data_IF_075407772803
#
_entry.id   IF_075407772803
#
_cell.length_a   1.000
_cell.length_b   1.000
_cell.length_c   1.000
_cell.angle_alpha   90.00
_cell.angle_beta   90.00
_cell.angle_gamma   90.00
#
_symmetry.space_group_name_H-M   'P 1'
#
loop_
_entity.id
_entity.type
_entity.pdbx_description
1 polymer ?
#
# COMPACT_ATOMS: atom_id res chain seq x y z
N UNK A 1 -24.81 -70.70 -31.25
CA UNK A 1 -25.86 -69.65 -30.74
C UNK A 1 -24.52 -69.38 -29.69
N UNK A 2 -23.92 -68.24 -29.95
CA UNK A 2 -23.18 -67.35 -29.42
C UNK A 2 -23.56 -65.99 -28.67
N UNK A 3 -23.95 -65.88 -27.62
CA UNK A 3 -24.67 -64.50 -27.11
C UNK A 3 -23.06 -63.71 -27.17
N UNK A 4 -22.94 -62.89 -27.33
CA UNK A 4 -21.72 -61.46 -27.21
C UNK A 4 -22.31 -60.88 -25.95
N UNK A 5 -21.40 -61.14 -24.62
CA UNK A 5 -22.24 -59.76 -23.90
C UNK A 5 -21.49 -58.39 -24.26
N UNK A 6 -22.03 -57.48 -24.31
CA UNK A 6 -22.00 -56.12 -24.87
C UNK A 6 -21.58 -55.35 -23.48
N UNK A 7 -20.18 -55.24 -22.89
CA UNK A 7 -19.69 -54.66 -21.82
C UNK A 7 -19.51 -52.90 -22.10
N UNK A 8 -20.55 -52.12 -21.66
CA UNK A 8 -20.58 -50.83 -21.64
C UNK A 8 -20.02 -50.48 -20.98
N UNK A 9 -18.88 -49.75 -21.28
CA UNK A 9 -18.02 -49.20 -20.17
C UNK A 9 -18.45 -47.41 -20.01
N UNK A 10 -19.12 -46.91 -18.87
CA UNK A 10 -19.94 -45.51 -18.85
C UNK A 10 -18.68 -45.05 -18.29
N UNK A 11 -18.52 -44.06 -18.89
CA UNK A 11 -17.48 -42.89 -18.58
C UNK A 11 -17.64 -41.86 -17.91
N UNK A 12 -17.84 -41.71 -16.51
CA UNK A 12 -18.17 -40.08 -16.11
C UNK A 12 -17.11 -39.37 -15.79
N UNK A 13 -17.71 -38.69 -17.13
CA UNK A 13 -16.61 -37.24 -17.03
C UNK A 13 -16.89 -36.68 -15.74
N UNK A 14 -16.16 -36.47 -14.65
CA UNK A 14 -15.74 -35.34 -13.66
C UNK A 14 -15.70 -33.99 -14.13
N UNK A 15 -16.70 -33.47 -14.41
CA UNK A 15 -16.09 -32.16 -14.40
C UNK A 15 -15.91 -31.40 -13.32
N UNK A 16 -14.46 -31.40 -13.06
CA UNK A 16 -14.08 -30.64 -11.97
C UNK A 16 -14.60 -28.98 -12.26
N UNK A 17 -15.27 -28.50 -11.35
CA UNK A 17 -15.53 -27.59 -11.14
C UNK A 17 -14.80 -27.26 -9.99
N UNK A 18 -13.45 -25.91 -10.07
CA UNK A 18 -12.33 -26.14 -9.68
C UNK A 18 -13.22 -24.61 -8.79
N UNK A 19 -13.91 -24.51 -7.50
CA UNK A 19 -14.59 -23.87 -6.44
C UNK A 19 -13.09 -22.68 -6.44
N UNK A 20 -12.77 -21.58 -7.04
CA UNK A 20 -12.23 -20.67 -6.51
C UNK A 20 -12.73 -20.07 -5.56
N UNK A 21 -12.39 -20.47 -4.10
CA UNK A 21 -13.11 -19.72 -2.91
C UNK A 21 -12.52 -18.33 -3.02
N UNK A 22 -13.01 -17.38 -3.08
CA UNK A 22 -12.56 -15.52 -3.33
C UNK A 22 -11.65 -15.52 -1.58
N UNK A 23 -10.80 -14.89 -2.63
CA UNK A 23 -9.38 -14.50 -1.09
C UNK A 23 -10.78 -13.49 0.20
N UNK A 24 -10.48 -13.89 1.28
CA UNK A 24 -11.04 -12.64 1.94
C UNK A 24 -10.14 -11.74 2.22
N UNK A 25 -10.53 -10.22 2.20
CA UNK A 25 -10.08 -9.48 1.86
C UNK A 25 -9.04 -9.12 3.13
N UNK A 26 -8.77 -9.45 4.07
CA UNK A 26 -7.73 -9.75 4.76
C UNK A 26 -6.90 -10.30 4.38
N UNK A 27 -6.52 -11.53 3.61
CA UNK A 27 -5.85 -12.49 2.38
C UNK A 27 -5.48 -11.45 1.61
N UNK A 28 -6.37 -10.91 0.61
CA UNK A 28 -6.29 -9.72 -0.09
C UNK A 28 -5.01 -8.57 0.17
N UNK A 29 -4.90 -8.12 1.36
CA UNK A 29 -4.75 -6.74 1.99
C UNK A 29 -3.08 -7.23 2.49
N UNK A 30 -3.20 -8.09 3.10
CA UNK A 30 -2.13 -9.20 3.47
C UNK A 30 -0.85 -9.49 2.34
N UNK A 31 -1.45 -10.22 1.49
CA UNK A 31 -0.63 -10.48 -0.11
C UNK A 31 -0.08 -9.06 -0.49
N UNK A 32 -0.91 -8.34 -0.32
CA UNK A 32 -0.41 -6.63 -1.22
C UNK A 32 0.76 -6.00 -0.03
N UNK A 33 0.64 -6.27 1.02
CA UNK A 33 1.61 -5.55 2.10
C UNK A 33 3.15 -5.60 1.75
N UNK A 34 3.55 -4.54 1.94
CA UNK A 34 4.69 -5.02 2.11
C UNK A 34 5.39 -3.64 2.97
N UNK A 35 6.78 -4.26 3.35
CA UNK A 35 7.85 -3.56 4.62
C UNK A 35 8.58 -2.95 4.01
N UNK A 36 9.11 -2.05 4.74
CA UNK A 36 10.09 -0.77 3.87
C UNK A 36 11.49 -0.63 4.80
N UNK A 37 13.01 -0.63 5.25
CA UNK A 37 13.65 -0.36 5.93
C UNK A 37 14.52 0.88 4.96
N UNK A 38 14.95 1.98 5.45
CA UNK A 38 15.84 2.90 5.19
C UNK A 38 17.54 3.49 5.87
N UNK A 39 18.49 3.40 4.92
CA UNK A 39 19.77 4.10 5.51
C UNK A 39 19.13 5.93 5.53
N UNK A 40 19.73 6.55 6.12
CA UNK A 40 19.81 8.04 6.09
C UNK A 40 20.33 8.27 5.07
N UNK A 41 19.91 9.69 4.44
CA UNK A 41 20.61 10.40 3.44
C UNK A 41 20.95 12.12 3.89
N UNK A 42 22.02 12.07 4.48
CA UNK A 42 22.90 13.17 4.41
C UNK A 42 22.75 13.10 6.57
N UNK A 43 22.27 14.34 6.53
CA UNK A 43 21.43 14.09 8.51
C UNK A 43 20.37 13.82 8.33
N UNK A 44 19.93 12.71 7.86
CA UNK A 44 18.50 12.56 7.72
C UNK A 44 18.91 11.33 8.84
N UNK A 45 17.49 10.74 8.99
CA UNK A 45 17.51 9.30 9.58
C UNK A 45 17.08 8.12 9.22
N UNK A 46 17.75 6.65 9.77
CA UNK A 46 16.98 5.79 9.25
C UNK A 46 15.41 5.56 9.92
N UNK A 47 14.93 5.13 8.65
CA UNK A 47 13.12 4.95 8.75
C UNK A 47 13.05 3.76 8.69
N UNK A 48 11.40 3.21 9.09
CA UNK A 48 10.73 2.03 8.19
C UNK A 48 9.75 2.62 7.85
N UNK A 49 8.74 2.03 7.22
CA UNK A 49 7.39 2.18 6.77
C UNK A 49 7.13 0.58 6.37
N UNK A 50 5.10 0.69 5.90
CA UNK A 50 4.60 -0.50 5.20
C UNK A 50 4.36 0.55 4.22
N UNK A 51 3.75 -0.42 2.94
CA UNK A 51 3.55 -0.09 1.13
C UNK A 51 2.48 -1.16 1.07
N UNK A 52 1.56 -0.96 0.07
CA UNK A 52 1.03 -1.33 -0.64
C UNK A 52 1.37 -1.67 -1.96
N UNK A 53 1.57 -3.17 -2.78
CA UNK A 53 1.76 -3.62 -3.74
C UNK A 53 0.71 -3.48 -5.34
N UNK A 54 0.38 -2.28 -5.63
CA UNK A 54 -0.69 -1.48 -6.27
C UNK A 54 -0.46 -2.03 -7.87
N UNK A 55 0.52 -2.84 -8.60
CA UNK A 55 0.58 -3.62 -9.65
C UNK A 55 1.92 -4.05 -9.87
N UNK A 56 2.31 -4.74 -10.74
CA UNK A 56 3.39 -5.42 -11.04
C UNK A 56 4.79 -4.27 -10.96
N UNK A 57 5.45 -4.64 -9.90
CA UNK A 57 7.18 -3.53 -9.73
C UNK A 57 6.12 -2.73 -9.29
N UNK A 58 5.42 -2.32 -8.41
CA UNK A 58 5.16 -0.61 -7.90
C UNK A 58 4.48 -0.88 -6.48
N UNK A 59 5.32 -0.46 -5.57
CA UNK A 59 4.71 -0.38 -4.16
C UNK A 59 3.94 1.35 -3.90
N UNK A 60 3.09 1.61 -3.65
CA UNK A 60 2.23 2.62 -3.37
C UNK A 60 2.65 2.96 -1.52
N UNK A 61 3.23 4.26 -1.08
CA UNK A 61 3.60 4.37 0.26
C UNK A 61 3.79 5.31 0.56
N UNK A 62 3.82 5.99 1.84
CA UNK A 62 3.61 7.47 2.28
C UNK A 62 4.83 8.09 2.00
N UNK A 63 5.19 9.35 1.54
CA UNK A 63 6.50 10.21 1.47
C UNK A 63 7.63 10.01 2.62
N UNK A 64 6.94 10.40 3.73
CA UNK A 64 8.03 10.99 4.82
C UNK A 64 8.83 9.84 5.66
N UNK A 65 8.43 9.08 5.15
CA UNK A 65 9.70 7.62 5.53
C UNK A 65 10.69 7.73 4.26
N UNK A 66 10.41 7.79 3.17
CA UNK A 66 11.47 7.79 2.02
C UNK A 66 11.94 9.08 1.30
N UNK A 67 12.09 10.05 1.59
CA UNK A 67 12.39 11.23 1.31
C UNK A 67 13.49 11.70 1.53
N UNK A 68 13.99 11.31 2.63
CA UNK A 68 15.31 11.27 3.13
C UNK A 68 16.20 10.14 3.49
N UNK A 69 15.77 9.41 2.65
CA UNK A 69 16.51 7.58 2.45
C UNK A 69 17.66 7.65 1.40
N UNK A 70 18.39 7.11 2.21
CA UNK A 70 19.90 7.10 1.38
C UNK A 70 19.83 6.09 0.08
N UNK A 71 19.32 4.97 0.87
CA UNK A 71 18.99 3.46 -0.09
C UNK A 71 17.95 3.23 0.66
N UNK A 72 16.41 2.51 0.26
CA UNK A 72 15.02 1.54 0.70
C UNK A 72 15.55 -0.04 0.10
N UNK A 73 15.47 -0.84 1.43
CA UNK A 73 15.11 -1.89 1.07
C UNK A 73 13.50 -2.55 1.35
N UNK A 74 12.93 -3.21 0.24
CA UNK A 74 12.10 -3.67 0.69
C UNK A 74 11.59 -5.14 1.00
N UNK A 75 10.58 -5.35 1.91
CA UNK A 75 10.43 -7.35 2.02
C UNK A 75 8.89 -7.39 1.96
N UNK A 76 8.97 -8.15 0.65
CA UNK A 76 7.08 -8.93 0.14
C UNK A 76 6.72 -9.83 1.35
N UNK A 77 5.44 -9.99 1.58
CA UNK A 77 5.29 -11.07 2.28
C UNK A 77 5.57 -12.66 1.76
N UNK A 78 6.84 -12.93 2.88
CA UNK A 78 7.38 -14.65 2.26
C UNK A 78 8.87 -14.27 1.28
N UNK A 79 8.88 -13.28 0.88
CA UNK A 79 9.86 -12.05 0.27
C UNK A 79 11.24 -12.20 0.90
N UNK A 80 12.32 -12.47 0.35
CA UNK A 80 13.92 -11.54 0.69
C UNK A 80 13.84 -10.07 0.85
N UNK A 81 14.60 -10.01 1.64
CA UNK A 81 14.78 -7.83 1.33
C UNK A 81 15.32 -8.17 0.11
N UNK A 82 14.93 -6.83 -0.77
CA UNK A 82 15.25 -6.48 -2.17
C UNK A 82 15.57 -5.03 -2.12
N UNK A 83 16.35 -4.08 -2.55
CA UNK A 83 16.40 -2.92 -3.18
C UNK A 83 15.52 -2.18 -3.83
N UNK A 84 15.33 -1.45 -3.50
CA UNK A 84 13.83 -0.44 -3.96
C UNK A 84 14.24 0.86 -4.51
N UNK A 85 13.69 1.55 -5.50
CA UNK A 85 14.07 2.74 -6.26
C UNK A 85 12.56 3.73 -6.06
N UNK A 86 12.74 4.49 -5.51
CA UNK A 86 11.37 5.88 -5.40
C UNK A 86 11.38 6.16 -7.07
N UNK A 87 10.57 5.90 -7.54
CA UNK A 87 9.99 6.78 -9.31
C UNK A 87 9.46 7.41 -9.36
N UNK A 88 8.33 7.84 -7.91
CA UNK A 88 7.62 9.53 -8.01
C UNK A 88 7.26 9.57 -5.97
N UNK A 89 7.46 11.22 -6.08
CA UNK A 89 7.29 11.54 -4.63
C UNK A 89 6.48 13.05 -5.04
N UNK A 90 5.15 12.41 -4.44
CA UNK A 90 4.21 14.11 -3.70
C UNK A 90 4.83 14.17 -2.19
N UNK A 91 5.56 15.22 -1.60
CA UNK A 91 5.41 15.90 -0.71
C UNK A 91 4.08 16.31 0.18
N UNK A 92 3.03 17.09 -0.54
CA UNK A 92 2.46 17.55 -0.31
C UNK A 92 1.35 16.26 0.27
N UNK A 93 0.79 15.72 -1.12
CA UNK A 93 -0.16 14.48 -0.55
C UNK A 93 0.48 13.38 0.48
N UNK A 94 1.75 13.28 0.76
CA UNK A 94 2.63 12.42 1.83
C UNK A 94 2.46 10.53 0.86
N UNK A 95 2.61 10.76 -0.24
CA UNK A 95 2.94 9.56 -1.38
C UNK A 95 4.15 9.57 -2.13
N UNK A 96 5.03 8.21 -2.19
CA UNK A 96 5.39 8.14 -2.91
C UNK A 96 5.60 6.69 -3.78
N UNK A 97 5.81 6.61 -4.61
CA UNK A 97 5.89 4.97 -5.62
C UNK A 97 7.52 4.61 -5.73
N UNK A 98 7.47 3.41 -5.23
CA UNK A 98 8.79 2.72 -4.89
C UNK A 98 8.76 1.29 -5.97
N UNK A 99 9.62 0.96 -6.98
CA UNK A 99 9.83 -0.04 -7.97
C UNK A 99 10.30 -1.19 -6.97
N UNK A 100 10.59 -2.21 -7.43
CA UNK A 100 10.75 -3.51 -7.08
C UNK A 100 10.55 -4.46 -7.74
N UNK A 101 11.76 -5.41 -7.85
CA UNK A 101 11.23 -6.49 -9.44
C UNK A 101 10.55 -7.42 -8.86
N UNK A 102 10.43 -7.75 -7.59
CA UNK A 102 10.12 -9.44 -7.23
C UNK A 102 8.14 -9.21 -7.08
N UNK A 103 7.51 -7.96 -7.23
CA UNK A 103 6.56 -7.60 -6.64
C UNK A 103 5.50 -8.08 -7.94
N UNK A 104 4.61 -8.86 -7.62
CA UNK A 104 3.98 -9.50 -8.77
C UNK A 104 2.67 -9.15 -8.29
N UNK A 105 1.97 -8.24 -9.20
CA UNK A 105 0.16 -8.36 -8.58
C UNK A 105 -0.67 -7.66 -9.50
N UNK A 106 -1.82 -8.02 -10.20
CA UNK A 106 -2.96 -6.92 -10.73
C UNK A 106 -3.13 -5.50 -10.28
N UNK A 107 -3.13 -5.03 -10.89
CA UNK A 107 -3.45 -3.18 -11.01
C UNK A 107 -4.73 -3.76 -9.97
N UNK A 108 -4.30 -2.86 -8.87
CA UNK A 108 -5.22 -2.42 -7.83
C UNK A 108 -6.41 -1.82 -7.97
N UNK A 109 -7.65 -1.77 -7.43
CA UNK A 109 -9.12 -1.46 -7.49
C UNK A 109 -9.09 -0.10 -6.59
N UNK A 110 -10.01 0.71 -6.73
CA UNK A 110 -10.06 1.64 -5.80
C UNK A 110 -11.42 1.87 -5.05
N UNK A 111 -11.58 2.21 -3.89
CA UNK A 111 -13.24 2.30 -3.58
C UNK A 111 -12.88 3.47 -2.41
N UNK A 112 -14.20 4.05 -2.29
CA UNK A 112 -14.69 5.42 -1.34
C UNK A 112 -15.17 4.62 -0.05
N UNK A 113 -14.96 5.23 1.00
CA UNK A 113 -15.72 4.90 2.03
C UNK A 113 -16.60 5.79 2.91
N UNK A 114 -17.17 5.94 3.59
CA UNK A 114 -18.58 6.91 4.03
C UNK A 114 -18.41 5.75 5.82
N UNK A 115 -18.52 6.59 6.54
CA UNK A 115 -18.49 6.75 8.22
C UNK A 115 -19.36 5.96 8.60
N UNK A 116 -18.60 4.84 9.21
CA UNK A 116 -19.41 3.71 9.86
C UNK A 116 -18.96 2.28 8.95
N UNK A 117 -18.33 2.59 7.63
CA UNK A 117 -18.00 1.80 7.02
C UNK A 117 -17.02 0.39 7.36
N UNK A 118 -17.13 -0.91 7.46
CA UNK A 118 -16.09 -1.56 8.10
C UNK A 118 -14.79 -1.96 6.91
N UNK A 119 -13.69 -2.09 7.51
CA UNK A 119 -12.28 -2.06 6.53
C UNK A 119 -11.74 -3.11 6.96
N UNK A 120 -10.33 -3.18 6.25
CA UNK A 120 -9.18 -3.48 6.89
C UNK A 120 -8.35 -2.97 6.17
N UNK A 121 -7.39 -2.94 7.28
CA UNK A 121 -5.79 -1.97 7.41
C UNK A 121 -4.54 -3.23 7.58
N UNK A 122 -3.65 -3.03 6.63
CA UNK A 122 -2.73 -3.98 6.54
C UNK A 122 -1.51 -3.32 6.91
N UNK A 123 -1.16 -3.30 7.92
CA UNK A 123 0.12 -2.47 8.90
C UNK A 123 1.31 -3.06 9.13
N UNK A 124 2.42 -2.93 9.15
CA UNK A 124 3.49 -3.75 9.45
C UNK A 124 3.18 -4.06 10.76
N UNK A 125 2.89 -3.64 12.18
CA UNK A 125 2.85 -3.74 13.08
C UNK A 125 1.94 -5.24 13.84
N UNK A 126 0.85 -4.72 13.19
CA UNK A 126 -0.63 -5.64 13.08
C UNK A 126 -0.65 -6.93 11.85
N UNK A 127 -0.14 -6.98 11.00
CA UNK A 127 -0.94 -7.59 9.89
C UNK A 127 -2.36 -7.17 9.43
N UNK A 128 -2.68 -7.57 8.72
CA UNK A 128 -4.30 -7.23 7.90
C UNK A 128 -5.46 -7.57 9.58
N UNK A 129 -5.91 -6.73 9.37
CA UNK A 129 -6.51 -6.34 10.69
C UNK A 129 -7.84 -5.40 10.68
N UNK A 130 -8.88 -5.51 11.25
CA UNK A 130 -10.61 -5.10 11.02
C UNK A 130 -10.45 -4.02 11.32
N UNK A 131 -11.36 -2.62 11.15
CA UNK A 131 -11.53 -1.26 11.39
C UNK A 131 -12.69 -1.00 10.92
N UNK A 132 -12.68 0.66 11.56
CA UNK A 132 -13.97 1.31 11.19
C UNK A 132 -13.69 2.53 10.57
N UNK A 133 -14.31 2.75 9.32
CA UNK A 133 -13.83 4.31 9.34
C UNK A 133 -14.96 5.50 10.28
N UNK A 134 -14.35 6.13 11.12
CA UNK A 134 -14.63 7.29 11.64
C UNK A 134 -15.57 8.46 11.14
N UNK A 135 -14.80 8.54 9.62
CA UNK A 135 -15.35 9.97 9.34
C UNK A 135 -14.24 10.64 8.15
N UNK A 136 -14.87 11.40 7.79
CA UNK A 136 -14.06 12.00 6.15
C UNK A 136 -13.66 13.17 6.94
N UNK A 137 -12.57 13.37 6.46
CA UNK A 137 -11.36 14.46 6.91
C UNK A 137 -10.88 15.43 5.67
N UNK A 138 -10.98 16.64 6.18
CA UNK A 138 -9.61 17.46 5.75
C UNK A 138 -8.92 17.94 6.81
N UNK A 139 -7.86 17.42 6.42
CA UNK A 139 -6.96 17.80 7.56
C UNK A 139 -5.83 19.16 7.06
N UNK A 140 -6.06 20.13 7.94
CA UNK A 140 -4.50 21.22 7.47
C UNK A 140 -3.33 20.99 8.10
N UNK A 141 -2.30 20.26 7.48
CA UNK A 141 -0.76 19.64 7.67
C UNK A 141 0.06 20.88 7.25
N UNK A 142 1.54 20.47 7.54
CA UNK A 142 2.50 20.49 7.00
C UNK A 142 3.08 19.72 5.68
N UNK A 143 3.56 20.23 4.82
CA UNK A 143 3.78 19.25 3.78
C UNK A 143 5.33 18.33 4.05
N UNK A 144 5.01 17.16 3.67
CA UNK A 144 6.79 16.78 4.17
C UNK A 144 7.82 17.24 3.89
N UNK A 145 8.44 17.73 4.73
CA UNK A 145 10.31 18.30 4.14
C UNK A 145 9.83 19.71 4.37
N UNK A 146 9.02 20.50 4.58
CA UNK A 146 8.26 21.95 3.91
C UNK A 146 7.32 22.44 4.58
N UNK A 147 7.26 23.83 4.35
CA UNK A 147 6.78 24.84 5.84
C UNK A 147 5.54 25.19 5.15
N UNK A 148 5.21 24.84 3.83
CA UNK A 148 4.08 25.06 3.28
C UNK A 148 3.18 23.80 4.07
N UNK A 149 1.49 24.90 4.69
CA UNK A 149 0.58 24.02 5.21
C UNK A 149 -0.41 23.74 3.51
N UNK A 150 -0.71 22.38 4.29
CA UNK A 150 -1.51 22.05 2.47
C UNK A 150 -2.91 21.33 3.40
N UNK A 151 -3.54 21.07 2.23
CA UNK A 151 -5.09 19.91 2.88
C UNK A 151 -4.53 18.57 2.62
N UNK A 152 -4.80 17.44 2.74
CA UNK A 152 -5.08 16.25 3.23
C UNK A 152 -6.26 15.71 3.32
N UNK A 153 -7.13 15.13 2.39
CA UNK A 153 -8.70 14.68 2.25
C UNK A 153 -8.26 13.30 1.82
N UNK A 154 -9.49 12.82 3.38
CA UNK A 154 -9.60 11.29 3.19
C UNK A 154 -10.20 10.71 4.30
N UNK A 155 -9.37 10.05 5.33
CA UNK A 155 -10.84 9.57 6.47
C UNK A 155 -9.43 9.52 7.90
N UNK A 156 -10.68 9.69 9.01
CA UNK A 156 -10.17 9.48 10.14
C UNK A 156 -10.79 7.52 10.29
N UNK A 157 -9.41 6.73 10.58
CA UNK A 157 -9.84 5.02 11.44
C UNK A 157 -10.02 4.88 13.01
N UNK A 158 -10.67 4.09 13.21
CA UNK A 158 -10.98 3.79 14.75
C UNK A 158 -9.82 2.73 15.03
N UNK A 159 -8.43 2.66 14.65
CA UNK A 159 -7.33 1.99 14.55
C UNK A 159 -6.07 2.82 15.60
N UNK A 160 -5.31 2.40 16.31
CA UNK A 160 -4.29 2.80 16.64
C UNK A 160 -2.75 2.60 15.50
N UNK A 161 -2.48 3.37 15.04
CA UNK A 161 -0.96 3.09 14.11
C UNK A 161 0.61 3.38 14.92
N UNK A 162 1.29 2.05 15.09
CA UNK A 162 2.21 2.56 15.33
C UNK A 162 3.53 2.89 14.38
N UNK A 163 4.96 3.05 14.61
CA UNK A 163 5.82 3.62 14.39
C UNK A 163 6.24 2.54 13.09
N UNK A 164 6.05 3.13 11.90
CA UNK A 164 6.37 1.77 10.93
C UNK A 164 5.24 1.44 10.38
N UNK A 165 3.83 1.92 10.74
CA UNK A 165 2.80 1.51 9.74
C UNK A 165 2.43 2.79 8.87
N UNK A 166 2.99 4.09 8.91
CA UNK A 166 2.88 4.70 8.01
C UNK A 166 3.09 4.07 6.35
N UNK A 167 2.59 4.37 5.32
CA UNK A 167 2.40 3.77 4.06
C UNK A 167 1.12 2.59 3.88
N UNK A 168 0.71 2.30 5.13
CA UNK A 168 -0.16 0.72 5.55
C UNK A 168 -1.41 1.26 4.54
N UNK A 169 -1.87 -0.05 4.02
CA UNK A 169 -2.89 -0.16 3.23
C UNK A 169 -4.48 0.25 3.63
N UNK A 170 -5.29 0.67 3.87
CA UNK A 170 -6.68 0.66 4.34
C UNK A 170 -7.97 0.14 2.74
N UNK A 171 -8.51 -1.43 3.24
CA UNK A 171 -9.12 -1.29 2.08
C UNK A 171 -10.59 -1.72 2.92
N UNK A 172 -11.62 -2.09 1.43
CA UNK A 172 -12.73 -2.31 1.81
C UNK A 172 -13.06 -3.46 1.73
N UNK A 173 -14.34 -4.15 2.25
CA UNK A 173 -14.64 -5.38 2.34
C UNK A 173 -14.54 -6.88 1.34
N UNK A 174 -14.59 -5.78 0.24
CA UNK A 174 -14.07 -6.50 -1.38
C UNK A 174 -12.64 -6.61 -1.30
N UNK A 175 -11.82 -5.83 -0.67
CA UNK A 175 -10.77 -5.81 -0.85
C UNK A 175 -9.86 -4.65 -2.27
N UNK A 176 -11.00 -3.85 -2.37
CA UNK A 176 -10.17 -2.78 -3.01
C UNK A 176 -10.06 -1.48 -1.88
N UNK A 177 -8.66 -1.15 -2.06
CA UNK A 177 -7.69 -0.29 -1.52
C UNK A 177 -8.99 1.17 -1.54
N UNK A 178 -9.23 1.82 -0.27
CA UNK A 178 -9.66 3.13 0.23
C UNK A 178 -8.59 4.07 0.10
N UNK A 179 -7.56 3.46 1.18
CA UNK A 179 -5.97 4.30 1.11
C UNK A 179 -5.37 4.26 1.79
N UNK A 180 -3.89 5.40 2.28
CA UNK A 180 -2.79 5.07 2.57
C UNK A 180 -2.63 5.73 4.17
N UNK A 181 -2.62 5.32 5.14
CA UNK A 181 -1.94 5.57 6.09
C UNK A 181 -0.85 6.62 6.55
N UNK A 182 -0.91 7.50 6.91
CA UNK A 182 0.31 8.46 6.71
C UNK A 182 0.08 9.27 8.42
N UNK A 183 -0.54 8.59 9.11
CA UNK A 183 -0.32 9.42 10.80
C UNK A 183 -1.24 8.93 11.86
N UNK A 184 -1.05 9.26 12.96
CA UNK A 184 -2.16 8.96 13.67
C UNK A 184 -2.48 10.77 14.36
N UNK A 185 -4.02 10.69 14.69
CA UNK A 185 -4.31 11.83 15.27
C UNK A 185 -3.71 11.85 16.62
N UNK A 186 -2.76 13.30 17.10
CA UNK A 186 -2.32 13.45 18.34
C UNK A 186 -3.25 13.74 19.63
N UNK A 187 -4.48 13.69 19.20
CA UNK A 187 -5.43 14.39 20.12
C UNK A 187 -6.66 13.36 20.33
N UNK A 188 -6.59 12.04 19.89
CA UNK A 188 -7.68 11.34 19.70
C UNK A 188 -6.68 9.41 19.93
N UNK A 189 -7.23 9.22 20.99
CA UNK A 189 -7.01 7.57 21.92
C UNK A 189 -7.65 6.58 20.29
N UNK A 190 -6.64 5.98 19.71
CA UNK A 190 -7.36 4.75 19.22
C UNK A 190 -7.45 5.54 17.18
N UNK A 191 -6.82 6.75 16.90
CA UNK A 191 -7.03 7.61 15.60
C UNK A 191 -6.31 7.79 14.92
N UNK A 192 -6.52 6.78 13.70
CA UNK A 192 -5.54 7.08 12.32
C UNK A 192 -5.87 8.18 11.33
N UNK A 193 -5.02 8.58 10.40
CA UNK A 193 -5.33 9.42 9.18
C UNK A 193 -4.63 8.74 7.96
N UNK A 194 -5.71 8.84 7.11
CA UNK A 194 -5.54 7.72 5.44
C UNK A 194 -6.06 9.31 4.78
N UNK A 195 -4.94 9.06 3.61
CA UNK A 195 -4.49 9.89 2.46
C UNK A 195 -5.90 8.71 1.42
N UNK A 196 -6.59 9.30 1.42
CA UNK A 196 -8.09 8.99 0.09
C UNK A 196 -8.03 9.02 -0.81
N UNK A 197 -8.61 7.78 -1.80
CA UNK A 197 -9.13 8.18 -3.56
C UNK A 197 -9.05 8.78 -3.76
N UNK A 198 -9.62 10.01 -3.73
CA UNK A 198 -9.33 11.30 -4.91
C UNK A 198 -8.19 11.56 -4.91
N UNK A 199 -7.03 11.80 -3.69
CA UNK A 199 -5.66 12.23 -4.13
C UNK A 199 -4.60 11.07 -4.16
N UNK A 200 -5.00 9.60 -4.60
CA UNK A 200 -4.53 8.52 -4.56
C UNK A 200 -4.52 8.39 -6.00
N UNK A 201 -5.65 8.62 -6.49
CA UNK A 201 -5.79 8.45 -8.40
C UNK A 201 -5.12 9.48 -8.45
N UNK A 202 -5.19 10.96 -8.28
CA UNK A 202 -4.60 12.22 -8.96
C UNK A 202 -2.81 11.77 -8.54
N UNK A 203 -2.52 11.32 -7.76
CA UNK A 203 -0.73 10.72 -8.02
C UNK A 203 -1.03 9.56 -8.67
N UNK A 204 -1.38 8.57 -8.97
CA UNK A 204 -1.56 7.52 -10.09
C UNK A 204 -1.63 7.37 -11.29
N UNK A 205 -2.64 8.38 -11.65
CA UNK A 205 -3.24 9.15 -12.78
C UNK A 205 -2.39 10.14 -13.21
N UNK A 206 -1.51 10.88 -12.90
CA UNK A 206 -0.19 11.96 -13.47
C UNK A 206 0.85 10.76 -13.92
N UNK A 207 1.05 11.46 -15.46
CA UNK A 207 2.00 10.87 -15.77
C UNK A 207 3.38 11.13 -15.06
N UNK A 208 3.08 10.49 -13.93
CA UNK A 208 4.30 10.26 -13.56
C UNK A 208 5.53 9.16 -14.43
N UNK A 209 6.37 10.01 -14.61
CA UNK A 209 7.43 9.30 -15.73
C UNK A 209 8.55 8.24 -14.53
N UNK A 210 7.65 7.02 -15.06
CA UNK A 210 8.81 6.39 -13.97
C UNK A 210 10.03 6.12 -14.53
N UNK A 211 10.59 6.67 -15.22
CA UNK A 211 11.57 6.84 -15.75
C UNK A 211 12.27 7.94 -14.78
N UNK A 212 11.84 8.58 -14.07
CA UNK A 212 12.40 9.52 -13.21
C UNK A 212 12.76 8.73 -11.78
N UNK A 213 14.30 8.58 -11.98
CA UNK A 213 14.47 8.21 -10.66
C UNK A 213 15.06 9.05 -9.45
N UNK A 214 14.44 8.89 -8.35
CA UNK A 214 15.29 9.77 -7.37
C UNK A 214 16.83 8.93 -7.13
N UNK A 215 17.36 9.93 -6.40
CA UNK A 215 18.59 9.41 -5.65
C UNK A 215 18.68 10.79 -4.74
N UNK A 216 19.43 9.83 -3.52
CA UNK A 216 19.79 10.98 -2.43
C UNK A 216 21.30 11.94 -2.93
N UNK A 217 20.43 13.59 -2.09
CA UNK A 217 21.97 14.27 -2.54
C UNK A 217 21.89 14.58 -0.64
N UNK A 218 23.33 13.97 -0.30
CA UNK A 218 23.76 13.99 1.12
C UNK A 218 23.51 15.70 1.39
N UNK A 219 24.24 16.56 0.74
CA UNK A 219 24.03 17.70 0.89
C UNK A 219 22.63 18.78 0.90
N UNK A 220 21.93 18.19 0.41
CA UNK A 220 20.66 18.59 0.62
C UNK A 220 19.48 17.44 1.54
N UNK A 221 20.51 16.65 2.06
CA UNK A 221 19.89 15.57 3.00
C UNK A 221 18.48 14.98 2.27
N UNK A 222 18.49 14.72 1.60
CA UNK A 222 17.15 14.22 0.80
C UNK A 222 17.57 13.62 -0.48
N UNK A 223 16.16 13.11 -1.11
CA UNK A 223 16.65 12.42 -2.85
C UNK A 223 15.89 13.51 -3.75
N UNK A 224 16.39 13.54 -4.56
CA UNK A 224 16.23 14.37 -5.86
C UNK A 224 16.24 13.87 -6.80
N UNK A 225 16.04 14.38 -8.49
CA UNK A 225 15.44 14.11 -9.79
C UNK A 225 17.06 13.50 -9.67
N UNK A 226 17.03 12.82 -10.89
CA UNK A 226 18.32 11.92 -11.42
C UNK A 226 17.95 12.91 -12.75
N UNK A 227 19.19 13.97 -12.63
CA UNK A 227 19.41 14.40 -13.88
C UNK A 227 19.50 13.41 -15.19
#
# INVERSE_FOLDING_TARGET
MSAARSLAILCAAIIGLAYFAASSPETVAAERMATFETTACGDGSRTNGTGVVVRDGTILTAAHPVFRSGSITVRLPNGEPEPATIVALDLAADLALVEVESASASPIEFAIARSGDEVVVAAASTGASRSRISRAIDVRIEEVGGPRRISRIGYELDVNVALGDSGSGVYDTSGQLIGIVYGRNPDGELRSFVTGKGQLAEFLERDVDTSEVFRCDPDQSRVILKE
#
